data_IF_434348791529
#
_entry.id   IF_434348791529
#
_cell.length_a   1.000
_cell.length_b   1.000
_cell.length_c   1.000
_cell.angle_alpha   90.00
_cell.angle_beta   90.00
_cell.angle_gamma   90.00
#
_symmetry.space_group_name_H-M   'P 1'
#
loop_
_entity.id
_entity.type
_entity.pdbx_description
1 polymer ?
#
# COMPACT_ATOMS: atom_id res chain seq x y z
N UNK A 1 8.57 -32.88 -5.50
CA UNK A 1 9.31 -32.30 -4.61
C UNK A 1 8.92 -31.01 -4.35
N UNK A 2 8.27 -30.25 -5.86
CA UNK A 2 7.97 -28.61 -4.97
C UNK A 2 6.95 -28.21 -3.87
N UNK A 3 5.64 -29.28 -4.10
CA UNK A 3 4.54 -29.06 -2.78
C UNK A 3 5.32 -29.27 -1.37
N UNK A 4 5.75 -29.81 -1.04
CA UNK A 4 6.62 -30.00 0.79
C UNK A 4 7.18 -28.45 0.58
N UNK A 5 7.96 -28.52 -0.21
CA UNK A 5 8.73 -27.45 0.20
C UNK A 5 7.91 -25.93 -0.04
N UNK A 6 6.79 -25.57 -0.69
CA UNK A 6 6.20 -24.68 -0.79
C UNK A 6 5.13 -24.82 0.74
N UNK A 7 4.74 -25.91 0.83
CA UNK A 7 4.13 -25.94 2.28
C UNK A 7 4.85 -25.66 3.32
N UNK A 8 5.92 -25.89 3.58
CA UNK A 8 7.22 -25.27 3.98
C UNK A 8 7.64 -23.92 4.40
N UNK A 9 7.76 -23.43 2.88
CA UNK A 9 7.81 -22.03 2.83
C UNK A 9 6.32 -21.12 3.49
N UNK A 10 5.34 -21.75 3.52
CA UNK A 10 3.90 -21.21 3.46
C UNK A 10 3.53 -20.91 5.00
N UNK A 11 4.42 -22.03 5.60
CA UNK A 11 4.37 -21.97 7.29
C UNK A 11 5.45 -21.10 8.02
N UNK A 12 5.96 -20.90 7.09
CA UNK A 12 7.45 -19.27 7.47
C UNK A 12 7.06 -18.39 7.00
N UNK A 13 6.34 -18.31 5.82
CA UNK A 13 5.79 -16.95 5.72
C UNK A 13 4.36 -16.53 6.47
N UNK A 14 4.29 -17.25 7.08
CA UNK A 14 2.59 -17.34 8.05
C UNK A 14 3.05 -16.67 9.32
N UNK A 15 4.07 -17.16 10.09
CA UNK A 15 5.04 -16.97 11.29
C UNK A 15 5.59 -15.53 10.96
N UNK A 16 6.18 -14.99 10.16
CA UNK A 16 6.55 -13.69 9.73
C UNK A 16 5.23 -13.16 9.52
N UNK A 17 4.63 -13.12 8.93
CA UNK A 17 3.05 -12.09 8.66
C UNK A 17 2.14 -11.98 10.05
N UNK A 18 2.21 -12.77 10.74
CA UNK A 18 1.64 -13.00 12.23
C UNK A 18 2.87 -12.28 13.30
N UNK A 19 3.58 -11.80 13.28
CA UNK A 19 4.92 -11.04 13.48
C UNK A 19 4.74 -9.54 13.21
N UNK A 20 4.54 -9.44 12.16
CA UNK A 20 4.47 -8.02 11.33
C UNK A 20 3.06 -7.17 11.71
N UNK A 21 2.13 -8.39 11.78
CA UNK A 21 0.87 -7.69 12.29
C UNK A 21 0.74 -7.53 13.33
N UNK A 22 1.11 -8.33 14.48
CA UNK A 22 1.52 -7.78 15.90
C UNK A 22 2.08 -6.31 16.24
N UNK A 23 2.80 -6.30 14.93
CA UNK A 23 3.83 -4.75 15.32
C UNK A 23 3.13 -3.64 14.54
N UNK A 24 2.37 -4.05 13.46
CA UNK A 24 1.41 -3.01 12.86
C UNK A 24 0.50 -3.05 13.34
N UNK A 25 -0.23 -3.49 14.59
CA UNK A 25 -1.33 -3.41 15.52
C UNK A 25 -0.12 -2.08 16.47
N UNK A 26 0.65 -2.02 16.94
CA UNK A 26 1.54 -1.21 17.82
C UNK A 26 1.65 0.35 17.36
N UNK A 27 1.19 0.20 15.34
CA UNK A 27 1.35 1.55 15.20
C UNK A 27 0.02 2.61 15.92
N UNK A 28 -1.03 1.50 16.13
CA UNK A 28 -2.15 2.30 16.16
C UNK A 28 -2.25 2.95 18.19
N UNK A 29 -1.00 2.07 18.69
CA UNK A 29 -0.89 2.54 20.01
C UNK A 29 -0.31 4.07 20.35
N UNK A 30 -0.70 4.47 21.60
CA UNK A 30 0.16 5.78 22.03
C UNK A 30 1.68 5.55 22.37
N UNK A 31 2.80 6.05 21.50
CA UNK A 31 3.87 5.88 21.98
C UNK A 31 4.39 6.51 23.47
N UNK A 32 5.18 5.36 23.65
CA UNK A 32 5.81 5.72 25.32
C UNK A 32 6.62 7.19 25.30
N UNK A 33 5.99 8.06 26.27
CA UNK A 33 6.34 9.29 26.31
C UNK A 33 7.87 9.05 26.57
N UNK A 34 9.08 8.18 26.66
CA UNK A 34 10.31 8.47 27.12
C UNK A 34 11.21 7.95 25.44
N UNK A 35 10.09 7.60 24.82
CA UNK A 35 10.90 7.29 23.27
C UNK A 35 11.28 8.64 22.50
N UNK A 36 12.42 8.27 21.63
CA UNK A 36 13.14 9.38 21.16
C UNK A 36 12.12 9.94 19.66
N UNK A 37 11.82 10.86 19.18
CA UNK A 37 11.39 10.96 17.99
C UNK A 37 12.38 10.92 17.00
N UNK A 38 11.93 9.55 16.12
CA UNK A 38 12.40 9.20 15.17
C UNK A 38 12.63 10.38 13.43
N UNK A 39 13.43 10.44 12.92
CA UNK A 39 13.03 11.19 12.01
C UNK A 39 12.58 10.81 10.36
N UNK A 40 11.74 11.44 9.72
CA UNK A 40 10.95 11.20 8.49
C UNK A 40 11.99 10.33 7.80
N UNK A 41 13.09 11.05 7.47
CA UNK A 41 14.22 10.68 6.79
C UNK A 41 15.03 9.48 7.10
N UNK A 42 15.03 8.90 8.15
CA UNK A 42 15.45 7.20 8.03
C UNK A 42 14.12 6.33 7.89
N UNK A 43 12.88 6.87 8.27
CA UNK A 43 11.78 6.36 7.69
C UNK A 43 11.63 6.05 6.13
N UNK A 44 12.44 7.07 5.52
CA UNK A 44 12.19 7.28 3.70
C UNK A 44 13.58 6.41 3.50
N UNK A 45 14.53 5.96 4.30
CA UNK A 45 15.70 5.26 3.90
C UNK A 45 15.58 3.97 4.23
N UNK A 46 14.51 3.57 5.19
CA UNK A 46 14.49 2.04 6.02
C UNK A 46 13.32 1.83 4.22
N UNK A 47 12.48 2.62 4.15
CA UNK A 47 11.65 1.90 2.53
C UNK A 47 12.22 1.92 1.44
N UNK A 48 13.18 2.92 1.18
CA UNK A 48 14.37 2.10 0.28
C UNK A 48 15.34 1.20 0.33
N UNK A 49 15.75 0.83 1.10
CA UNK A 49 16.14 -0.93 1.73
C UNK A 49 15.07 -1.95 1.27
N UNK A 50 13.65 -1.90 2.09
CA UNK A 50 12.29 -2.66 1.42
C UNK A 50 12.39 -3.14 -0.01
N UNK A 51 12.34 -1.72 -0.49
CA UNK A 51 12.13 -1.34 -1.81
C UNK A 51 13.50 -2.17 -2.56
N UNK A 52 14.55 -2.19 -2.55
CA UNK A 52 15.88 -3.20 -2.82
C UNK A 52 15.68 -4.37 -2.52
N UNK A 53 15.44 -5.12 -1.40
CA UNK A 53 15.02 -6.15 -1.00
C UNK A 53 13.92 -6.45 -1.83
N UNK A 54 12.89 -6.54 -2.27
CA UNK A 54 12.00 -6.70 -2.99
C UNK A 54 12.40 -6.76 -4.85
N UNK A 55 13.47 -5.65 -5.10
CA UNK A 55 14.21 -6.66 -6.21
C UNK A 55 14.42 -7.74 -5.84
N UNK A 56 15.40 -8.38 -4.97
CA UNK A 56 15.71 -9.47 -4.25
C UNK A 56 15.31 -10.81 -4.67
N UNK A 57 14.31 -10.31 -4.27
CA UNK A 57 13.09 -11.36 -4.33
C UNK A 57 12.65 -11.82 -5.44
N UNK A 58 12.38 -10.37 -6.62
CA UNK A 58 12.46 -10.57 -7.63
C UNK A 58 12.71 -10.93 -8.65
N UNK A 59 14.11 -11.30 -8.06
CA UNK A 59 15.24 -11.78 -8.85
C UNK A 59 15.57 -13.05 -8.67
N UNK A 60 15.15 -13.72 -7.19
CA UNK A 60 15.28 -15.17 -6.87
C UNK A 60 13.88 -16.09 -7.38
N UNK A 61 12.71 -15.39 -7.19
CA UNK A 61 11.48 -16.12 -7.64
C UNK A 61 11.89 -16.15 -9.22
N UNK A 62 12.29 -15.00 -10.19
CA UNK A 62 12.22 -14.99 -11.49
C UNK A 62 13.40 -16.18 -12.37
N UNK A 63 14.06 -16.14 -11.66
CA UNK A 63 15.48 -17.11 -12.14
C UNK A 63 15.25 -18.64 -12.06
N UNK A 64 16.67 -19.54 -11.77
CA UNK A 64 16.53 -20.92 -11.71
C UNK A 64 15.87 -21.30 -10.18
N UNK A 65 15.30 -22.25 -10.14
CA UNK A 65 14.23 -22.66 -8.80
C UNK A 65 15.07 -22.59 -8.12
N UNK A 66 15.29 -21.74 -6.81
CA UNK A 66 16.03 -21.56 -5.94
C UNK A 66 15.73 -22.73 -4.68
N UNK A 67 17.01 -22.75 -4.21
CA UNK A 67 16.86 -23.52 -3.03
C UNK A 67 15.58 -23.54 -1.55
N UNK A 68 15.19 -24.28 -1.48
CA UNK A 68 13.95 -23.63 -0.31
C UNK A 68 14.88 -23.03 1.14
N UNK A 69 16.03 -23.11 1.62
CA UNK A 69 16.79 -22.20 2.77
C UNK A 69 16.45 -21.15 2.20
N UNK A 70 17.53 -21.14 1.10
CA UNK A 70 17.60 -19.71 0.62
C UNK A 70 16.07 -18.36 0.65
N UNK A 71 15.74 -19.26 0.32
CA UNK A 71 14.25 -18.63 0.02
C UNK A 71 13.32 -18.40 1.31
N UNK A 72 13.69 -18.94 2.41
CA UNK A 72 13.91 -19.19 4.09
C UNK A 72 14.15 -18.03 4.85
N UNK A 73 15.55 -17.92 4.51
CA UNK A 73 16.69 -16.99 4.76
C UNK A 73 16.67 -15.17 3.94
N UNK A 74 15.78 -15.36 2.86
CA UNK A 74 15.36 -13.89 1.96
C UNK A 74 14.20 -13.69 2.52
N UNK A 75 13.62 -14.29 3.04
CA UNK A 75 12.09 -14.28 3.51
C UNK A 75 12.28 -13.27 4.62
N UNK A 76 13.28 -14.47 6.04
CA UNK A 76 13.49 -13.51 7.04
C UNK A 76 14.01 -12.33 6.79
N UNK A 77 14.99 -12.14 6.13
CA UNK A 77 15.76 -10.73 6.04
C UNK A 77 14.82 -9.59 5.49
N UNK A 78 13.49 -10.50 4.92
CA UNK A 78 12.38 -8.82 3.93
C UNK A 78 11.84 -8.36 5.50
N UNK A 79 11.14 -9.25 5.56
CA UNK A 79 10.57 -9.21 7.13
C UNK A 79 11.52 -8.71 8.73
N UNK A 80 12.76 -8.39 8.61
CA UNK A 80 13.32 -8.06 9.48
C UNK A 80 13.50 -6.61 9.00
N UNK A 81 13.80 -6.28 7.65
CA UNK A 81 14.16 -4.82 7.11
C UNK A 81 12.65 -4.38 7.25
N UNK A 82 11.29 -5.13 7.07
CA UNK A 82 9.93 -4.49 7.44
C UNK A 82 9.61 -4.41 8.02
N UNK A 83 9.97 -5.03 9.62
CA UNK A 83 9.87 -4.90 11.09
C UNK A 83 10.56 -3.36 11.40
N UNK A 84 11.93 -3.83 10.80
CA UNK A 84 12.77 -2.25 11.07
C UNK A 84 11.82 -0.68 10.38
N UNK A 85 11.52 -1.00 9.32
CA UNK A 85 10.62 0.00 8.62
C UNK A 85 9.06 0.74 9.73
N UNK A 86 8.40 -0.69 10.40
CA UNK A 86 7.49 -0.44 11.04
C UNK A 86 7.70 0.35 12.52
N UNK A 87 8.27 -0.20 12.90
CA UNK A 87 9.17 0.45 14.55
C UNK A 87 9.91 2.28 14.10
N UNK A 88 10.36 2.25 12.67
CA UNK A 88 11.02 3.77 12.57
C UNK A 88 9.78 4.70 12.38
N UNK A 89 8.61 4.05 11.57
CA UNK A 89 7.69 4.51 11.02
C UNK A 89 6.69 5.09 12.41
N UNK A 90 6.48 4.37 13.36
CA UNK A 90 6.25 4.20 14.75
C UNK A 90 6.76 5.19 15.53
N UNK A 91 8.16 5.51 15.21
CA UNK A 91 8.79 6.15 15.98
C UNK A 91 8.72 8.11 15.39
N UNK A 92 8.35 8.40 14.45
CA UNK A 92 8.57 8.81 13.22
C UNK A 92 6.75 9.42 13.50
N UNK A 93 6.18 8.83 13.98
CA UNK A 93 4.73 9.27 14.25
C UNK A 93 4.51 9.82 15.73
N UNK A 94 5.54 10.04 16.65
CA UNK A 94 5.25 10.43 17.63
C UNK A 94 5.24 12.08 17.86
N UNK A 95 3.89 12.86 18.21
CA UNK A 95 3.72 13.63 18.62
C UNK A 95 2.90 14.57 16.86
N UNK A 96 2.91 13.42 16.44
CA UNK A 96 1.70 13.91 15.39
C UNK A 96 0.45 14.03 15.20
N UNK A 97 -0.40 15.10 14.71
CA UNK A 97 -1.30 15.88 14.66
C UNK A 97 -2.16 14.45 14.06
N UNK A 98 -3.59 14.56 14.25
CA UNK A 98 -4.27 12.90 13.76
C UNK A 98 -4.46 12.98 12.25
N UNK A 99 -4.18 13.61 11.88
CA UNK A 99 -4.52 14.20 10.05
C UNK A 99 -2.93 13.39 9.25
N UNK A 100 -2.12 13.71 10.11
CA UNK A 100 -1.14 13.82 9.66
C UNK A 100 -0.55 12.08 10.09
N UNK A 101 -0.68 11.69 11.13
CA UNK A 101 -0.57 10.29 11.46
C UNK A 101 -1.53 9.24 11.22
N UNK A 102 -3.06 9.72 10.74
CA UNK A 102 -4.01 9.10 9.56
C UNK A 102 -3.02 8.92 7.93
N UNK A 103 -2.19 9.94 7.48
CA UNK A 103 -1.58 9.87 6.39
C UNK A 103 -0.33 9.12 6.46
N UNK A 104 0.34 8.97 7.65
CA UNK A 104 1.88 7.92 8.01
C UNK A 104 0.81 6.57 7.79
N UNK A 105 0.12 6.35 8.87
CA UNK A 105 -0.35 4.64 8.96
C UNK A 105 -0.74 4.32 7.42
N UNK A 106 -1.63 5.62 7.13
CA UNK A 106 -2.05 5.27 5.45
C UNK A 106 -0.60 4.20 4.83
N UNK A 107 0.31 5.34 4.58
CA UNK A 107 1.73 4.85 3.63
C UNK A 107 2.46 3.32 4.25
N UNK A 108 2.40 3.62 5.21
CA UNK A 108 2.73 2.39 5.91
C UNK A 108 2.09 1.24 5.47
N UNK A 109 0.76 1.63 6.07
CA UNK A 109 0.09 0.28 5.15
C UNK A 109 0.55 -0.24 3.76
N UNK A 110 0.59 0.71 2.85
CA UNK A 110 0.83 0.38 1.69
C UNK A 110 2.24 -0.29 1.22
N UNK A 111 3.27 0.10 1.80
CA UNK A 111 4.17 -0.92 1.76
C UNK A 111 4.26 -1.89 2.53
N UNK A 112 3.39 -2.24 3.76
CA UNK A 112 3.08 -3.53 4.28
C UNK A 112 2.21 -4.41 3.30
N UNK A 113 1.32 -3.84 2.87
CA UNK A 113 0.20 -4.64 2.29
C UNK A 113 1.02 -5.48 0.51
N UNK A 114 2.01 -4.54 0.32
CA UNK A 114 2.29 -4.68 -1.09
C UNK A 114 3.48 -5.77 -0.67
N UNK A 115 4.51 -5.31 -0.03
CA UNK A 115 5.45 -6.69 0.83
C UNK A 115 4.87 -7.99 0.91
N UNK A 116 3.15 -7.87 1.87
CA UNK A 116 2.74 -9.12 1.67
C UNK A 116 2.27 -9.73 0.60
N UNK A 117 1.51 -8.91 -0.23
CA UNK A 117 1.16 -9.39 -1.58
C UNK A 117 2.35 -10.32 -2.70
N UNK A 118 3.72 -9.37 -2.72
CA UNK A 118 4.67 -10.14 -3.10
C UNK A 118 5.24 -11.08 -2.66
N UNK A 119 5.30 -11.53 -1.47
CA UNK A 119 5.72 -12.67 -0.80
C UNK A 119 4.47 -13.78 -1.21
N UNK A 120 3.66 -13.85 -0.95
CA UNK A 120 2.36 -14.38 -0.97
C UNK A 120 2.78 -15.10 -2.32
N UNK A 121 2.30 -14.47 -3.35
CA UNK A 121 2.29 -14.58 -4.86
C UNK A 121 4.12 -15.21 -4.89
N UNK A 122 4.91 -15.25 -4.52
CA UNK A 122 6.74 -15.28 -4.59
C UNK A 122 6.38 -16.94 -4.26
N UNK A 123 5.90 -17.23 -2.88
CA UNK A 123 5.37 -18.75 -1.88
C UNK A 123 4.63 -19.25 -2.89
N UNK A 124 3.62 -18.73 -3.38
CA UNK A 124 2.53 -19.18 -4.55
C UNK A 124 2.87 -20.37 -5.43
N UNK A 125 4.39 -19.21 -6.25
CA UNK A 125 4.20 -19.79 -7.27
C UNK A 125 5.26 -20.86 -7.14
N UNK A 126 5.92 -20.96 -6.55
CA UNK A 126 7.04 -21.99 -5.78
C UNK A 126 6.70 -23.13 -6.55
N UNK A 127 7.31 -23.25 -7.60
CA UNK A 127 7.73 -25.43 -7.95
C UNK A 127 6.67 -25.11 -9.21
N UNK A 128 6.43 -23.73 -10.00
CA UNK A 128 4.94 -23.29 -10.69
C UNK A 128 5.66 -22.95 -11.78
N UNK A 129 5.72 -23.40 -13.03
CA UNK A 129 6.26 -22.44 -14.17
C UNK A 129 4.97 -21.89 -15.07
N UNK A 130 4.58 -21.49 -14.72
CA UNK A 130 3.38 -21.23 -15.36
C UNK A 130 3.66 -19.05 -15.97
N UNK A 131 3.21 -19.05 -17.18
CA UNK A 131 3.64 -17.90 -17.80
C UNK A 131 3.14 -16.46 -17.02
N UNK A 132 2.06 -16.73 -16.53
CA UNK A 132 1.22 -15.76 -15.94
C UNK A 132 1.90 -15.25 -14.58
N UNK A 133 2.81 -16.04 -13.83
CA UNK A 133 3.06 -16.17 -12.78
C UNK A 133 4.42 -15.22 -13.14
N UNK A 134 5.23 -15.49 -13.94
CA UNK A 134 6.54 -15.06 -14.49
C UNK A 134 6.34 -13.56 -14.76
N UNK A 135 5.02 -13.03 -14.98
CA UNK A 135 4.48 -11.41 -15.03
C UNK A 135 4.48 -11.07 -13.55
N UNK A 136 3.41 -11.84 -12.70
CA UNK A 136 2.81 -11.33 -11.97
C UNK A 136 3.97 -10.80 -10.45
N UNK A 137 5.12 -11.39 -10.41
CA UNK A 137 6.17 -11.08 -9.39
C UNK A 137 7.04 -9.70 -9.68
N UNK A 138 7.23 -9.32 -11.18
CA UNK A 138 8.10 -7.97 -11.49
C UNK A 138 6.72 -7.13 -11.32
N UNK A 139 5.49 -6.96 -11.64
CA UNK A 139 4.15 -6.38 -11.48
C UNK A 139 4.66 -6.13 -9.67
N UNK A 140 4.36 -7.06 -8.79
CA UNK A 140 4.59 -6.64 -7.67
C UNK A 140 5.39 -5.97 -6.73
N UNK A 141 6.42 -6.58 -7.42
CA UNK A 141 7.69 -5.94 -7.05
C UNK A 141 7.38 -4.18 -7.59
N UNK A 142 7.30 -4.12 -8.69
CA UNK A 142 6.85 -2.61 -8.92
C UNK A 142 5.88 -1.98 -8.03
N UNK A 143 4.68 -2.44 -7.62
CA UNK A 143 3.92 -1.81 -6.32
C UNK A 143 4.60 -1.94 -5.25
N UNK A 144 5.72 -2.11 -4.27
CA UNK A 144 6.06 -1.94 -3.53
C UNK A 144 6.99 -0.70 -3.59
N UNK A 145 7.81 -0.86 -5.19
CA UNK A 145 8.14 0.49 -5.38
C UNK A 145 7.65 1.90 -5.11
N UNK A 146 6.61 1.39 -5.89
CA UNK A 146 5.45 2.73 -5.53
C UNK A 146 5.21 2.96 -4.76
N UNK A 147 4.79 2.02 -3.33
CA UNK A 147 4.65 2.53 -2.21
C UNK A 147 5.64 2.33 -1.37
N UNK A 148 7.16 2.38 -1.67
CA UNK A 148 8.23 2.98 -1.13
C UNK A 148 8.28 4.50 -1.36
N UNK A 149 8.12 4.84 -2.85
CA UNK A 149 8.59 6.04 -3.37
C UNK A 149 7.14 6.66 -2.85
N UNK A 150 5.91 6.14 -2.77
CA UNK A 150 5.17 7.30 -2.00
C UNK A 150 5.32 7.88 -0.62
N UNK A 151 6.57 7.61 0.52
CA UNK A 151 6.82 7.89 1.61
C UNK A 151 7.57 9.47 1.10
N UNK A 152 8.40 9.30 0.68
CA UNK A 152 8.73 10.89 0.19
C UNK A 152 7.94 11.92 0.03
N UNK A 153 5.92 10.99 -0.40
CA UNK A 153 5.70 12.60 -0.70
C UNK A 153 4.72 12.75 0.82
N UNK A 154 4.88 11.83 1.52
CA UNK A 154 3.73 11.60 2.65
C UNK A 154 4.26 13.19 3.59
N UNK A 155 2.54 13.61 3.91
CA UNK A 155 3.27 14.96 4.94
C UNK A 155 3.33 14.34 6.60
N UNK A 156 4.55 15.11 6.78
CA UNK A 156 5.19 14.35 8.15
C UNK A 156 4.72 15.91 9.54
N UNK A 157 4.00 16.81 8.77
CA UNK A 157 3.12 17.90 9.84
C UNK A 157 1.76 17.92 9.75
N UNK A 158 0.62 18.27 11.21
CA UNK A 158 -0.79 18.09 10.89
C UNK A 158 -1.05 19.25 9.79
N UNK A 159 -0.55 20.54 9.49
CA UNK A 159 -0.85 21.64 8.71
C UNK A 159 -0.85 21.42 7.01
N UNK A 160 0.48 20.84 6.93
CA UNK A 160 0.70 20.45 5.23
C UNK A 160 -0.25 18.74 5.47
N UNK A 161 -0.60 18.21 6.13
CA UNK A 161 -1.64 16.60 5.76
C UNK A 161 -3.07 17.49 5.85
N UNK A 162 -3.17 18.29 6.69
CA UNK A 162 -4.73 19.12 6.57
C UNK A 162 -4.80 19.69 5.34
N UNK A 163 -3.80 20.70 4.56
CA UNK A 163 -3.72 21.42 3.13
C UNK A 163 -3.69 20.66 2.14
N UNK A 164 -3.35 19.42 1.99
CA UNK A 164 -3.54 18.47 1.11
C UNK A 164 -5.02 17.84 1.33
N UNK A 165 -4.85 17.28 2.06
CA UNK A 165 -6.78 16.70 2.38
C UNK A 165 -7.69 18.02 1.78
N UNK A 166 -7.45 19.56 2.37
CA UNK A 166 -8.41 20.44 1.57
C UNK A 166 -8.45 20.64 -0.44
N UNK A 167 -7.20 20.08 -0.72
CA UNK A 167 -6.79 20.46 -2.05
C UNK A 167 -7.69 19.53 -2.57
N UNK A 168 -7.34 17.86 -2.29
CA UNK A 168 -7.90 16.52 -2.58
C UNK A 168 -9.51 16.96 -2.50
N UNK A 169 -10.38 17.47 -1.31
CA UNK A 169 -11.87 17.88 -1.69
C UNK A 169 -12.03 19.01 -2.87
N UNK A 170 -10.93 19.95 -2.70
CA UNK A 170 -11.58 21.20 -3.73
C UNK A 170 -11.63 20.50 -5.11
N UNK A 171 -10.50 19.76 -6.11
CA UNK A 171 -9.81 19.00 -6.80
C UNK A 171 -11.48 17.89 -6.64
N UNK A 172 -11.66 17.09 -5.84
CA UNK A 172 -13.20 16.23 -6.33
C UNK A 172 -14.65 17.24 -6.33
N UNK A 173 -14.07 18.35 -5.83
CA UNK A 173 -15.74 19.03 -5.86
C UNK A 173 -15.60 19.96 -7.40
N UNK A 174 -14.30 19.99 -7.76
CA UNK A 174 -14.41 20.73 -9.32
C UNK A 174 -14.63 19.81 -10.06
N UNK A 175 -14.02 17.84 -10.15
CA UNK A 175 -14.69 17.14 -10.74
C UNK A 175 -16.02 16.50 -10.97
N UNK A 176 -16.39 16.85 -9.67
CA UNK A 176 -17.85 16.28 -9.82
C UNK A 176 -18.86 17.55 -10.42
N UNK A 177 -18.63 19.09 -10.37
CA UNK A 177 -19.11 20.07 -10.96
C UNK A 177 -18.96 20.25 -12.84
N UNK A 178 -17.60 19.76 -13.30
CA UNK A 178 -17.81 18.98 -14.65
C UNK A 178 -18.43 18.05 -14.99
N UNK A 179 -18.29 16.88 -14.19
CA UNK A 179 -18.89 15.87 -14.93
C UNK A 179 -20.54 16.08 -14.79
N UNK A 180 -21.27 16.72 -13.98
CA UNK A 180 -22.23 17.53 -13.57
C UNK A 180 -23.31 18.33 -15.31
N UNK A 181 -21.97 19.08 -15.40
CA UNK A 181 -22.10 20.11 -16.74
C UNK A 181 -22.45 19.27 -17.66
N UNK A 182 -21.37 18.12 -17.89
CA UNK A 182 -21.27 16.97 -19.12
C UNK A 182 -22.57 16.18 -19.36
N UNK A 183 -22.94 15.44 -18.38
CA UNK A 183 -24.11 15.19 -18.42
C UNK A 183 -25.54 15.76 -18.90
N UNK A 184 -26.02 15.20 -20.22
CA UNK A 184 -26.69 15.45 -20.54
C UNK A 184 -28.60 15.42 -19.61
N UNK A 185 -28.90 16.21 -19.75
CA UNK A 185 -30.58 15.96 -19.05
C UNK A 185 -31.08 14.62 -18.95
N UNK A 186 -31.28 13.89 -18.44
CA UNK A 186 -31.93 12.58 -18.50
C UNK A 186 -33.63 12.70 -19.35
N UNK A 187 -33.82 12.69 -20.34
CA UNK A 187 -35.54 12.44 -21.24
C UNK A 187 -35.68 14.62 -21.27
N UNK A 188 -35.47 14.98 -22.51
CA UNK A 188 -36.49 15.66 -23.14
C UNK A 188 -37.53 14.78 -23.93
N UNK A 189 -38.35 14.05 -23.19
CA UNK A 189 -39.68 13.54 -23.83
C UNK A 189 -40.11 14.46 -24.35
N UNK A 190 -41.01 14.41 -25.65
CA UNK A 190 -41.72 15.90 -26.35
C UNK A 190 -43.12 15.31 -26.32
N UNK A 191 -43.51 14.15 -25.09
CA UNK A 191 -44.93 14.01 -24.31
C UNK A 191 -45.30 15.47 -23.26
N UNK A 192 -44.11 15.36 -22.84
CA UNK A 192 -44.10 16.85 -21.68
C UNK A 192 -44.18 18.03 -21.85
N UNK A 193 -43.59 17.81 -23.15
CA UNK A 193 -43.99 19.49 -23.34
C UNK A 193 -44.99 20.09 -23.97
N UNK A 194 -45.69 19.66 -24.71
CA UNK A 194 -46.84 18.63 -25.10
C UNK A 194 -47.91 19.25 -23.96
N UNK A 195 -48.29 18.66 -22.54
CA UNK A 195 -49.13 18.75 -21.90
C UNK A 195 -48.53 20.42 -21.05
N UNK A 196 -47.55 20.99 -21.11
CA UNK A 196 -47.51 22.39 -20.25
C UNK A 196 -47.74 23.48 -21.32
N UNK A 197 -47.58 23.38 -22.88
CA UNK A 197 -48.09 23.89 -23.57
C UNK A 197 -49.99 23.79 -23.62
N UNK A 198 -50.42 22.82 -23.53
CA UNK A 198 -52.26 22.51 -23.31
C UNK A 198 -52.31 23.61 -22.04
N UNK A 199 -52.02 23.05 -20.98
CA UNK A 199 -52.27 24.10 -19.85
C UNK A 199 -51.89 25.28 -19.44
N UNK A 200 -51.38 26.59 -20.11
CA UNK A 200 -51.19 27.79 -20.82
C UNK A 200 -51.76 28.59 -21.80
N UNK A 201 -52.98 27.20 -22.29
CA UNK A 201 -53.93 27.98 -22.98
C UNK A 201 -55.63 28.01 -22.93
N UNK A 202 -55.50 27.83 -21.27
CA UNK A 202 -56.67 28.39 -21.11
C UNK A 202 -57.19 29.09 -19.69
#
# INVERSE_FOLDING_TARGET
>A
MGKAAREQLTRALNEHLNTIHETFQMLDQTPASSLEKVGWKEVIQMGEQVSKQATTVGMLYTGETPGVKALEENMAAYFNMLQGFLLLSHGSSMGAGPTSSSCILKTVKQVTDSSFMLLQEAVSSYGSQSKAQKLSIPRLVGAVWDACAALKKTPTTNITAIGRAMTQVAVSVKDVLREMKELKPASSDPRMNLLVRVLQKQ
#
